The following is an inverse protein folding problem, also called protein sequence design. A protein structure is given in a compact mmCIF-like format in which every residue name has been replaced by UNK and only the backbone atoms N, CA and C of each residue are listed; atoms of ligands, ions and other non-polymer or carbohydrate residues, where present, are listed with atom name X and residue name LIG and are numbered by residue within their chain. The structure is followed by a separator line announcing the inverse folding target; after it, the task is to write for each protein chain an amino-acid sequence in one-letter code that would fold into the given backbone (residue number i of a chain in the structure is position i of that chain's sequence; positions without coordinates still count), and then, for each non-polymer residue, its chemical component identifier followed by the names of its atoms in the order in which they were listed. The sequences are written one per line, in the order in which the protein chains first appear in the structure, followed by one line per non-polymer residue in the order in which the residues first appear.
data_IF_993024394838
#
_entry.id   IF_993024394838
#
_cell.length_a   1.000
_cell.length_b   1.000
_cell.length_c   1.000
_cell.angle_alpha   90.00
_cell.angle_beta   90.00
_cell.angle_gamma   90.00
#
_symmetry.space_group_name_H-M   'P 1'
#
loop_
_entity.id
_entity.type
_entity.pdbx_description
1 polymer ?
#
# COMPACT_ATOMS: atom_id res chain seq x y z
N UNK A 1 22.90 4.38 18.79
CA UNK A 1 22.14 4.96 17.85
C UNK A 1 20.97 5.66 18.31
N UNK A 2 20.33 6.84 18.53
CA UNK A 2 19.70 7.71 19.25
C UNK A 2 17.96 6.89 18.75
N UNK A 3 17.15 6.47 19.55
CA UNK A 3 16.12 6.07 19.62
C UNK A 3 15.17 6.62 18.38
N UNK A 4 15.03 7.97 18.23
CA UNK A 4 14.66 9.36 17.35
C UNK A 4 15.06 9.03 16.24
N UNK A 5 16.00 9.11 15.74
CA UNK A 5 16.60 8.92 14.08
C UNK A 5 15.97 7.41 13.86
N UNK A 6 15.79 6.29 14.65
CA UNK A 6 15.66 5.10 14.37
C UNK A 6 14.23 5.49 13.71
N UNK A 7 13.22 6.22 14.97
CA UNK A 7 11.93 6.27 14.81
C UNK A 7 12.07 7.52 13.00
N UNK A 8 12.70 8.20 13.19
CA UNK A 8 12.69 8.87 11.77
C UNK A 8 12.77 7.81 10.73
N UNK A 9 13.54 7.48 11.01
CA UNK A 9 14.17 6.61 9.33
C UNK A 9 12.87 5.91 8.65
N UNK A 10 12.57 4.72 9.91
CA UNK A 10 11.71 3.64 9.44
C UNK A 10 10.31 4.73 9.31
N UNK A 11 9.68 5.59 9.26
CA UNK A 11 8.74 6.51 9.54
C UNK A 11 8.75 6.73 7.84
N UNK A 12 9.65 7.53 7.88
CA UNK A 12 10.18 7.75 5.93
C UNK A 12 10.54 6.59 4.89
N UNK A 13 11.03 5.37 5.47
CA UNK A 13 10.86 4.52 4.99
C UNK A 13 9.30 3.75 4.06
N UNK A 14 8.74 3.86 5.50
CA UNK A 14 7.35 3.19 5.61
C UNK A 14 6.53 4.63 4.18
N UNK A 15 6.64 5.73 4.44
CA UNK A 15 6.08 6.73 3.50
C UNK A 15 6.93 6.04 2.25
N UNK A 16 7.95 6.29 2.24
CA UNK A 16 8.30 5.64 0.54
C UNK A 16 8.03 4.59 0.06
N UNK A 17 7.89 3.32 0.84
CA UNK A 17 6.47 2.43 0.34
C UNK A 17 5.52 2.97 -0.04
N UNK A 18 4.53 3.83 0.55
CA UNK A 18 2.76 4.05 -0.05
C UNK A 18 3.56 5.16 -1.23
N UNK A 19 4.47 5.56 -1.32
CA UNK A 19 4.80 6.39 -2.32
C UNK A 19 4.62 5.30 -3.68
N UNK A 20 5.39 4.24 -3.24
CA UNK A 20 5.75 3.20 -4.52
C UNK A 20 4.30 2.53 -4.43
N UNK A 21 3.78 1.72 -3.73
CA UNK A 21 2.50 1.79 -3.78
C UNK A 21 1.13 2.24 -4.66
N UNK A 22 1.43 3.54 -4.20
CA UNK A 22 0.63 4.87 -5.28
C UNK A 22 0.86 5.05 -6.56
N UNK A 23 2.72 4.08 -6.77
CA UNK A 23 2.76 4.52 -8.12
C UNK A 23 2.37 3.17 -9.25
N UNK A 24 2.44 1.95 -8.56
CA UNK A 24 1.83 0.98 -9.10
C UNK A 24 0.47 0.93 -9.16
N UNK A 25 -0.54 1.67 -7.94
CA UNK A 25 -1.96 1.94 -8.21
C UNK A 25 -2.05 2.80 -9.44
N UNK A 26 -1.93 3.80 -9.63
CA UNK A 26 -1.97 4.67 -10.52
C UNK A 26 -1.24 4.39 -11.67
N UNK A 27 -0.32 3.43 -11.98
CA UNK A 27 -0.08 2.39 -13.45
C UNK A 27 -1.12 1.51 -14.01
N UNK A 28 -1.67 0.88 -12.72
CA UNK A 28 -3.25 0.02 -12.88
C UNK A 28 -4.54 0.90 -13.11
N UNK A 29 -4.97 2.26 -12.94
CA UNK A 29 -6.35 2.59 -12.28
C UNK A 29 -6.27 3.55 -13.28
N UNK A 30 -5.10 3.35 -14.96
CA UNK A 30 -5.64 3.98 -16.02
C UNK A 30 -7.12 3.61 -16.77
N UNK A 31 -7.03 4.44 -17.45
CA UNK A 31 -8.55 4.45 -18.23
C UNK A 31 -8.96 3.43 -18.91
N UNK A 32 -7.78 2.89 -19.50
CA UNK A 32 -7.40 1.59 -20.61
C UNK A 32 -7.95 0.07 -19.75
N UNK A 33 -7.95 0.00 -17.90
CA UNK A 33 -8.60 -1.17 -17.53
C UNK A 33 -10.29 -1.11 -17.23
N UNK A 34 -11.16 -0.14 -17.68
CA UNK A 34 -12.58 0.04 -17.51
C UNK A 34 -12.59 -0.79 -19.10
N UNK A 35 -12.07 -0.37 -20.07
CA UNK A 35 -11.76 -0.27 -21.54
C UNK A 35 -11.43 -1.79 -22.18
N UNK A 36 -10.52 -2.51 -20.96
CA UNK A 36 -9.73 -3.90 -21.08
C UNK A 36 -10.74 -4.79 -20.35
N UNK A 37 -11.39 -4.43 -19.42
CA UNK A 37 -12.38 -5.40 -19.19
C UNK A 37 -14.08 -5.37 -19.92
N UNK A 38 -14.05 -4.44 -20.47
CA UNK A 38 -15.10 -4.18 -21.67
C UNK A 38 -14.92 -4.86 -22.72
N UNK A 39 -13.96 -5.75 -23.20
CA UNK A 39 -14.20 -6.39 -24.41
C UNK A 39 -13.65 -5.48 -25.49
N UNK A 40 -12.29 -4.89 -25.19
CA UNK A 40 -11.64 -3.87 -26.14
C UNK A 40 -10.83 -4.61 -26.62
N UNK A 41 -10.46 -4.97 -28.11
CA UNK A 41 -9.12 -5.78 -28.69
C UNK A 41 -8.59 -4.50 -28.44
N UNK A 42 -7.30 -4.85 -27.65
CA UNK A 42 -6.24 -3.74 -27.69
C UNK A 42 -5.67 -3.60 -29.18
N UNK A 43 -6.08 -2.22 -29.97
CA UNK A 43 -5.51 -1.75 -31.28
C UNK A 43 -3.80 -1.90 -31.03
N UNK A 44 -2.97 -2.66 -31.48
CA UNK A 44 -1.49 -2.31 -31.01
C UNK A 44 -1.36 -0.49 -31.58
N UNK A 45 -0.59 -0.47 -31.01
CA UNK A 45 -0.40 1.24 -30.94
C UNK A 45 -1.09 2.06 -30.20
N UNK A 46 -2.41 1.83 -29.83
CA UNK A 46 -3.66 2.56 -28.50
C UNK A 46 -3.19 2.75 -27.53
N UNK A 47 -3.00 1.48 -27.20
CA UNK A 47 -3.10 0.53 -25.58
C UNK A 47 -1.69 -0.01 -24.89
N UNK A 48 -0.99 0.47 -23.90
CA UNK A 48 -0.23 -0.50 -23.75
C UNK A 48 -0.23 -1.41 -22.89
N UNK A 49 0.54 -2.46 -23.00
CA UNK A 49 -0.07 -3.65 -22.12
C UNK A 49 0.47 -3.38 -20.88
N UNK A 50 -0.66 -3.78 -19.65
CA UNK A 50 -0.39 -3.15 -18.27
C UNK A 50 0.30 -4.59 -18.12
N UNK A 51 1.62 -4.38 -17.38
CA UNK A 51 2.31 -4.99 -16.69
C UNK A 51 2.11 -6.37 -15.69
N UNK A 52 1.11 -6.49 -15.42
CA UNK A 52 0.49 -7.35 -14.38
C UNK A 52 1.26 -8.17 -13.94
N UNK A 53 2.32 -8.11 -14.07
CA UNK A 53 3.50 -9.37 -13.51
C UNK A 53 4.61 -9.09 -12.40
N UNK A 54 4.86 -7.87 -13.00
CA UNK A 54 5.71 -6.73 -12.58
C UNK A 54 5.26 -5.82 -11.28
N UNK A 55 3.81 -5.75 -11.62
CA UNK A 55 2.78 -4.67 -10.50
C UNK A 55 2.78 -5.94 -9.30
N UNK A 56 2.70 -7.54 -9.79
CA UNK A 56 2.40 -8.59 -8.47
C UNK A 56 3.46 -8.43 -8.02
N UNK A 57 5.08 -8.42 -8.21
CA UNK A 57 5.93 -8.54 -7.73
C UNK A 57 6.41 -7.75 -7.22
N UNK A 58 6.40 -6.45 -7.59
CA UNK A 58 6.14 -4.94 -6.57
C UNK A 58 5.33 -4.52 -5.49
N UNK A 59 4.16 -5.36 -5.79
CA UNK A 59 3.54 -5.24 -4.47
C UNK A 59 3.94 -6.48 -3.41
N UNK A 60 4.57 -7.34 -3.91
CA UNK A 60 4.71 -8.62 -2.42
C UNK A 60 5.85 -8.23 -2.00
N UNK A 61 7.28 -7.14 -3.20
CA UNK A 61 8.30 -6.41 -2.26
C UNK A 61 7.84 -5.62 -1.30
N UNK A 62 6.98 -4.63 -1.32
CA UNK A 62 6.58 -3.78 -0.53
C UNK A 62 5.62 -4.55 0.66
N UNK A 63 5.38 -5.51 0.65
CA UNK A 63 4.57 -5.85 1.65
C UNK A 63 5.71 -6.77 2.77
N UNK A 64 6.85 -7.71 1.85
CA UNK A 64 8.35 -7.90 2.71
C UNK A 64 8.58 -6.96 3.64
N UNK A 65 8.70 -5.99 2.87
CA UNK A 65 9.49 -4.76 2.97
C UNK A 65 8.57 -4.01 4.58
N UNK A 66 7.14 -3.71 4.22
CA UNK A 66 6.20 -3.55 5.50
C UNK A 66 6.54 -4.69 6.53
N UNK A 67 6.65 -6.07 6.44
CA UNK A 67 6.43 -6.73 7.14
C UNK A 67 7.85 -6.59 8.19
N UNK A 68 9.03 -6.21 7.64
CA UNK A 68 10.06 -6.28 8.06
C UNK A 68 10.34 -5.10 8.68
N UNK A 69 9.57 -3.66 8.74
CA UNK A 69 9.18 -2.56 9.67
C UNK A 69 8.60 -2.66 10.64
N UNK A 70 7.35 -3.94 10.37
CA UNK A 70 6.78 -3.80 11.68
C UNK A 70 7.71 -4.73 12.75
N UNK A 71 8.12 -5.57 12.18
CA UNK A 71 9.18 -6.54 13.29
C UNK A 71 10.18 -5.21 13.58
N UNK A 72 10.49 -4.42 13.17
CA UNK A 72 11.68 -3.97 13.78
C UNK A 72 10.51 -2.48 14.64
N UNK A 73 9.70 -2.31 14.37
CA UNK A 73 8.95 -1.32 15.38
C UNK A 73 8.22 -2.01 16.45
N UNK A 74 7.95 -3.38 16.62
CA UNK A 74 7.70 -3.96 17.63
C UNK A 74 8.62 -4.15 18.57
N UNK A 75 9.64 -4.37 18.12
CA UNK A 75 11.26 -3.65 19.05
C UNK A 75 11.67 -3.28 19.63
N UNK A 76 11.08 -1.65 19.27
CA UNK A 76 11.34 -0.52 19.87
C UNK A 76 10.23 -0.37 20.66
N UNK A 77 9.17 -0.75 20.27
CA UNK A 77 7.99 -0.24 21.51
C UNK A 77 8.31 -0.90 22.69
N UNK A 78 9.14 -2.24 22.75
CA UNK A 78 9.87 -2.74 23.72
C UNK A 78 10.61 -2.49 24.76
N UNK A 79 11.46 -1.43 23.75
CA UNK A 79 12.51 -0.58 24.41
C UNK A 79 12.91 1.07 24.59
N UNK A 80 11.80 1.72 24.27
CA UNK A 80 11.33 3.16 24.49
C UNK A 80 10.26 3.77 25.60
N UNK A 81 10.53 4.91 25.52
CA UNK A 81 9.66 6.19 26.42
C UNK A 81 8.00 5.91 26.27
N UNK A 82 7.21 5.91 27.37
CA UNK A 82 5.58 5.45 27.41
C UNK A 82 5.38 7.18 26.22
N UNK A 83 5.62 8.26 26.04
CA UNK A 83 5.73 8.71 24.81
C UNK A 83 5.96 8.65 23.40
N UNK A 84 6.83 7.87 23.16
CA UNK A 84 7.53 7.31 22.14
C UNK A 84 6.31 6.11 21.22
N UNK A 85 5.69 5.18 22.39
CA UNK A 85 4.87 3.90 22.42
C UNK A 85 3.77 4.46 21.44
N UNK A 86 3.39 5.50 21.73
CA UNK A 86 1.89 6.27 21.09
C UNK A 86 2.18 6.04 19.61
N UNK A 87 3.31 7.10 19.65
CA UNK A 87 3.91 7.22 18.12
C UNK A 87 4.05 5.84 17.28
N UNK A 88 4.62 4.82 17.55
CA UNK A 88 5.15 3.67 17.77
C UNK A 88 3.91 2.46 16.94
N UNK A 89 2.77 3.00 18.06
CA UNK A 89 1.86 1.81 18.03
C UNK A 89 0.91 2.37 16.80
N UNK A 90 0.32 3.76 16.44
CA UNK A 90 -0.18 4.02 15.43
C UNK A 90 0.61 4.18 14.07
N UNK A 91 2.24 4.01 14.00
CA UNK A 91 2.99 3.65 13.17
C UNK A 91 2.33 2.28 12.74
N UNK A 92 2.79 1.12 14.11
CA UNK A 92 2.12 -0.06 13.56
C UNK A 92 0.69 0.02 13.24
N UNK A 93 0.02 0.36 13.19
CA UNK A 93 -1.72 0.32 13.11
C UNK A 93 -1.69 0.75 11.51
N UNK A 94 -0.97 2.22 11.07
CA UNK A 94 -0.77 2.31 9.72
C UNK A 94 0.64 1.61 9.14
N UNK A 95 0.71 1.02 9.24
CA UNK A 95 1.74 -0.20 8.85
C UNK A 95 1.18 -1.74 8.58
N UNK A 96 -0.24 -1.86 9.58
CA UNK A 96 -1.34 -3.38 9.12
C UNK A 96 -2.00 -2.66 8.54
N UNK A 97 -2.77 -1.56 8.51
CA UNK A 97 -3.46 -1.32 7.40
C UNK A 97 -2.97 -1.38 6.43
N UNK A 98 -2.01 -0.27 5.96
CA UNK A 98 -1.49 -0.24 4.57
C UNK A 98 -1.02 -1.63 3.95
N UNK A 99 -0.67 -2.91 4.96
CA UNK A 99 -0.73 -4.17 4.08
C UNK A 99 -1.81 -4.69 3.81
N UNK A 100 -2.96 -4.29 4.72
CA UNK A 100 -4.29 -4.88 4.19
C UNK A 100 -4.78 -4.66 2.93
N UNK A 101 -5.07 -3.27 2.80
CA UNK A 101 -5.52 -2.54 1.43
C UNK A 101 -4.20 -3.04 0.51
N UNK A 102 -3.08 -3.17 0.41
CA UNK A 102 -2.35 -3.77 -0.45
C UNK A 102 -2.51 -5.38 -0.62
N UNK A 103 -2.81 -5.90 0.08
CA UNK A 103 -3.34 -7.43 -0.14
C UNK A 103 -4.48 -7.75 -1.04
N UNK A 104 -5.61 -6.68 -0.46
CA UNK A 104 -6.53 -6.52 -1.30
C UNK A 104 -6.69 -5.55 -2.82
N UNK A 105 -5.81 -5.20 -3.17
CA UNK A 105 -5.22 -4.64 -4.50
C UNK A 105 -4.19 -5.82 -5.36
N UNK A 106 -3.29 -6.35 -4.64
CA UNK A 106 -2.66 -7.87 -5.01
C UNK A 106 -3.68 -8.37 -5.55
N UNK A 107 -4.63 -8.85 -4.86
CA UNK A 107 -6.24 -10.13 -5.66
C UNK A 107 -6.45 -9.43 -6.56
N UNK A 108 -7.00 -8.05 -6.72
CA UNK A 108 -7.22 -7.42 -7.52
C UNK A 108 -6.41 -7.68 -8.99
N UNK A 109 -5.21 -7.13 -9.23
CA UNK A 109 -3.92 -7.78 -9.76
C UNK A 109 -3.51 -8.53 -10.27
N UNK A 110 -4.20 -9.37 -9.72
CA UNK A 110 -3.65 -11.00 -9.74
C UNK A 110 -4.68 -11.82 -10.45
N UNK A 111 -6.01 -11.51 -10.30
CA UNK A 111 -7.59 -11.45 -11.08
C UNK A 111 -7.20 -10.91 -12.30
N UNK A 112 -7.43 -9.79 -12.44
CA UNK A 112 -6.81 -8.96 -13.33
C UNK A 112 -5.63 -9.72 -14.48
N UNK A 113 -4.64 -9.80 -14.34
CA UNK A 113 -3.43 -10.45 -14.58
C UNK A 113 -3.91 -12.31 -15.30
N UNK A 114 -5.14 -12.95 -14.32
CA UNK A 114 -5.39 -14.49 -14.62
C UNK A 114 -6.71 -13.91 -15.83
N UNK A 115 -7.48 -12.83 -15.83
CA UNK A 115 -8.22 -12.74 -16.92
C UNK A 115 -7.29 -11.78 -18.52
N UNK A 116 -6.03 -11.44 -18.10
CA UNK A 116 -5.42 -10.78 -19.71
C UNK A 116 -4.81 -12.49 -19.88
N UNK A 117 -4.80 -13.33 -19.21
CA UNK A 117 -4.08 -14.60 -20.24
C UNK A 117 -5.59 -15.72 -20.33
N UNK A 118 -6.00 -15.25 -20.11
CA UNK A 118 -7.54 -15.74 -20.55
C UNK A 118 -7.53 -17.42 -19.52
N UNK A 119 -6.92 -17.10 -18.20
CA UNK A 119 -7.03 -18.30 -17.60
C UNK A 119 -7.86 -17.90 -16.05
N UNK A 120 -8.92 -16.94 -15.76
CA UNK A 120 -9.69 -16.71 -14.95
C UNK A 120 -11.18 -15.96 -15.27
N UNK A 121 -12.06 -16.23 -15.06
CA UNK A 121 -13.37 -15.49 -15.35
C UNK A 121 -13.76 -14.54 -14.64
N UNK A 122 -12.79 -13.28 -14.08
CA UNK A 122 -13.37 -12.48 -13.29
C UNK A 122 -14.42 -11.02 -13.95
N UNK A 123 -15.33 -11.26 -13.29
CA UNK A 123 -16.47 -10.58 -14.20
C UNK A 123 -16.18 -8.77 -13.52
N UNK A 124 -17.07 -8.14 -14.07
CA UNK A 124 -17.09 -6.69 -13.50
C UNK A 124 -17.86 -6.47 -12.00
N UNK A 125 -19.20 -6.70 -12.10
CA UNK A 125 -19.57 -7.07 -10.75
C UNK A 125 -18.70 -7.30 -9.81
N UNK A 126 -17.77 -8.86 -9.66
CA UNK A 126 -16.90 -8.97 -8.69
C UNK A 126 -15.66 -7.94 -8.62
N UNK A 127 -15.17 -7.06 -9.74
CA UNK A 127 -14.01 -6.46 -9.79
C UNK A 127 -14.69 -5.19 -9.10
N UNK A 128 -15.65 -4.77 -9.39
CA UNK A 128 -16.34 -4.00 -8.52
C UNK A 128 -16.69 -4.09 -7.08
N UNK A 129 -17.23 -5.27 -6.68
CA UNK A 129 -17.13 -5.82 -5.28
C UNK A 129 -15.73 -5.46 -4.52
N UNK A 130 -14.61 -6.11 -5.13
CA UNK A 130 -13.29 -5.98 -4.42
C UNK A 130 -12.50 -4.68 -4.46
N UNK A 131 -12.93 -3.80 -5.34
CA UNK A 131 -12.93 -1.93 -5.70
C UNK A 131 -13.22 -1.51 -4.59
N UNK A 132 -14.36 -1.70 -3.91
CA UNK A 132 -15.17 -1.12 -2.99
C UNK A 132 -14.30 -1.35 -1.79
N UNK A 133 -14.17 -2.83 -1.48
CA UNK A 133 -13.40 -3.13 -0.17
C UNK A 133 -12.33 -2.66 0.02
N UNK A 134 -11.26 -3.08 -0.88
CA UNK A 134 -9.89 -1.64 -1.39
C UNK A 134 -10.34 -0.72 -1.40
N UNK A 135 -11.00 0.58 -1.83
CA UNK A 135 -10.99 2.01 -1.19
C UNK A 135 -11.50 2.17 0.13
N UNK A 136 -12.47 1.36 0.76
CA UNK A 136 -12.55 1.36 2.38
C UNK A 136 -11.67 1.07 3.13
N UNK A 137 -10.92 -0.40 3.11
CA UNK A 137 -9.88 -0.21 3.63
C UNK A 137 -8.66 0.75 3.26
N UNK A 138 -8.88 1.31 2.30
CA UNK A 138 -7.49 2.62 1.91
C UNK A 138 -7.75 3.71 1.99
N UNK A 139 -8.70 3.80 2.42
CA UNK A 139 -9.57 5.24 3.45
C UNK A 139 -9.38 5.13 4.79
N UNK A 140 -9.72 4.03 5.40
CA UNK A 140 -9.23 4.11 6.98
C UNK A 140 -7.89 3.75 7.00
N UNK A 141 -6.83 3.75 5.95
CA UNK A 141 -5.23 3.86 6.25
C UNK A 141 -5.15 5.41 6.25
N UNK A 142 -5.84 6.00 5.24
CA UNK A 142 -5.58 7.59 4.69
C UNK A 142 -6.31 8.12 6.29
N UNK A 143 -7.21 7.71 7.48
CA UNK A 143 -7.40 8.49 8.45
C UNK A 143 -6.30 7.74 9.79
N UNK A 144 -5.71 6.98 9.52
CA UNK A 144 -4.25 7.10 10.35
C UNK A 144 -3.30 7.32 10.05
N UNK A 145 -3.14 7.34 8.86
CA UNK A 145 -1.62 8.58 8.08
C UNK A 145 -1.81 10.19 8.50
N UNK A 146 -3.28 10.56 8.57
CA UNK A 146 -3.21 11.97 9.05
C UNK A 146 -3.50 12.00 10.24
N UNK A 147 -3.50 11.36 11.57
CA UNK A 147 -3.35 10.76 12.54
C UNK A 147 -2.17 10.81 13.11
N UNK A 148 -0.92 9.83 12.16
CA UNK A 148 0.29 9.61 12.09
C UNK A 148 1.60 11.10 11.62
N UNK A 149 0.55 12.03 11.08
CA UNK A 149 1.37 13.18 10.73
C UNK A 149 0.97 14.22 11.48
N UNK A 150 0.17 14.61 12.12
CA UNK A 150 0.04 15.52 13.29
C UNK A 150 0.38 14.60 14.65
N UNK A 151 0.94 13.68 14.98
CA UNK A 151 1.49 13.37 16.20
C UNK A 151 3.38 13.15 15.67
N UNK A 152 3.47 13.06 14.24
CA UNK A 152 5.28 12.94 13.73
C UNK A 152 5.34 14.98 13.73
N UNK A 153 4.29 15.70 13.29
CA UNK A 153 4.64 17.36 13.88
C UNK A 153 5.16 17.78 15.31
N UNK A 154 4.01 17.29 16.48
CA UNK A 154 4.44 17.46 17.54
C UNK A 154 5.72 16.85 18.29
N UNK A 155 6.49 15.30 17.77
CA UNK A 155 7.59 15.26 17.97
C UNK A 155 8.83 15.35 17.29
N UNK A 156 8.74 16.48 16.24
CA UNK A 156 9.55 17.02 15.76
C UNK A 156 9.42 18.42 16.18
N UNK A 157 8.62 19.04 16.82
CA UNK A 157 8.76 20.48 17.42
C UNK A 157 9.03 20.24 18.63
N UNK A 158 9.23 19.29 19.39
CA UNK A 158 9.91 19.32 20.69
C UNK A 158 11.39 18.63 20.47
N UNK A 159 12.04 18.32 19.06
CA UNK A 159 13.49 17.56 19.09
C UNK A 159 14.05 18.98 18.43
N UNK A 160 13.17 19.78 18.06
CA UNK A 160 14.28 21.20 17.04
C UNK A 160 14.36 22.51 17.89
#
# INVERSE_FOLDING_TARGET
MNDDIKIVAISKDINGLLVRFNGVKGSINCPSLVKMIRRIVPLPWIFQVIPYGEHKRSLEGILTELENHRATICNLISNTSEEKKDYLDLLLQYSNCLSESIILFLKIVTLLDGVSNNQVNYKWKDYIKDEDRFEESFESCCLLGDRLTMFYKKLIADIV
#
